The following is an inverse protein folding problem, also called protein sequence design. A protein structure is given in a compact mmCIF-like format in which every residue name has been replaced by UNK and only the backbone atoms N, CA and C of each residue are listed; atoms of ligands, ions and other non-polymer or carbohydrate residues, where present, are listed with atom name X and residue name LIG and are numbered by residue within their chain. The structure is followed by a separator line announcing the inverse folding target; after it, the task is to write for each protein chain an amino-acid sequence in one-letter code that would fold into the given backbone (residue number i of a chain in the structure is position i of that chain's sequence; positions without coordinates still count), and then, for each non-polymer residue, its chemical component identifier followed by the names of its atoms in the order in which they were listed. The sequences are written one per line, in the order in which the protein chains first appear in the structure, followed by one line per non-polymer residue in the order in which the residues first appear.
data_IF_136506053168
#
_entry.id   IF_136506053168
#
_cell.length_a   1.000
_cell.length_b   1.000
_cell.length_c   1.000
_cell.angle_alpha   90.00
_cell.angle_beta   90.00
_cell.angle_gamma   90.00
#
_symmetry.space_group_name_H-M   'P 1'
#
loop_
_entity.id
_entity.type
_entity.pdbx_description
1 polymer ?
#
# COMPACT_ATOMS: atom_id res chain seq x y z
N UNK A 1 39.04 -46.49 13.84
CA UNK A 1 38.41 -45.66 13.61
C UNK A 1 38.79 -45.15 12.32
N UNK A 2 38.98 -45.57 11.17
CA UNK A 2 39.17 -45.16 10.00
C UNK A 2 38.13 -45.54 8.81
N UNK A 3 37.26 -46.29 9.47
CA UNK A 3 35.56 -46.45 8.42
C UNK A 3 34.62 -45.45 8.33
N UNK A 4 34.71 -44.45 9.51
CA UNK A 4 33.68 -43.48 9.35
C UNK A 4 34.15 -41.85 8.63
N UNK A 5 35.38 -41.78 8.33
CA UNK A 5 35.98 -40.67 7.79
C UNK A 5 35.55 -40.99 6.19
N UNK A 6 35.51 -41.77 5.46
CA UNK A 6 35.05 -42.33 4.01
C UNK A 6 33.32 -42.14 4.22
N UNK A 7 32.36 -42.26 4.82
CA UNK A 7 31.16 -41.60 4.37
C UNK A 7 30.70 -40.45 4.86
N UNK A 8 31.38 -39.74 5.28
CA UNK A 8 31.32 -37.92 5.63
C UNK A 8 32.07 -37.39 4.67
N UNK A 9 33.02 -37.91 3.50
CA UNK A 9 33.39 -37.12 2.87
C UNK A 9 32.69 -37.28 1.36
N UNK A 10 31.50 -38.60 1.25
CA UNK A 10 30.94 -38.78 -0.02
C UNK A 10 29.79 -38.07 0.22
N UNK A 11 29.06 -37.60 1.33
CA UNK A 11 28.02 -36.52 1.06
C UNK A 11 27.94 -35.09 1.09
N UNK A 12 29.75 -34.89 1.33
CA UNK A 12 29.78 -33.25 1.09
C UNK A 12 29.76 -32.81 -0.39
N UNK A 13 29.82 -34.13 -1.33
CA UNK A 13 30.56 -33.97 -2.38
C UNK A 13 28.87 -33.79 -3.84
N UNK A 14 28.04 -34.73 -3.00
CA UNK A 14 26.72 -34.55 -3.78
C UNK A 14 25.68 -33.44 -3.80
N UNK A 15 26.05 -32.27 -2.63
CA UNK A 15 25.33 -30.94 -1.94
C UNK A 15 25.91 -29.46 -3.01
N UNK A 16 26.66 -30.17 -3.57
CA UNK A 16 27.35 -29.03 -4.51
C UNK A 16 27.39 -28.56 -5.34
N UNK A 17 26.93 -29.46 -6.17
CA UNK A 17 26.30 -29.57 -7.94
C UNK A 17 24.78 -29.05 -8.17
N UNK A 18 24.14 -29.07 -7.20
CA UNK A 18 22.96 -28.23 -6.78
C UNK A 18 22.86 -27.13 -6.87
N UNK A 19 23.35 -26.37 -6.32
CA UNK A 19 23.35 -24.71 -5.97
C UNK A 19 23.90 -23.88 -7.10
N UNK A 20 23.63 -24.66 -8.03
CA UNK A 20 24.44 -23.92 -9.66
C UNK A 20 23.40 -23.46 -10.65
N UNK A 21 22.02 -23.48 -10.49
CA UNK A 21 21.32 -23.77 -11.26
C UNK A 21 19.85 -22.96 -10.68
N UNK A 22 19.48 -22.34 -9.90
CA UNK A 22 18.84 -21.52 -9.42
C UNK A 22 18.64 -20.10 -10.28
N UNK A 23 18.30 -19.88 -11.19
CA UNK A 23 18.39 -19.08 -12.07
C UNK A 23 17.94 -17.69 -10.42
N UNK A 24 18.87 -16.40 -10.57
CA UNK A 24 18.70 -15.65 -9.74
C UNK A 24 17.27 -14.57 -9.87
N UNK A 25 16.00 -14.98 -9.72
CA UNK A 25 14.85 -14.48 -9.75
C UNK A 25 14.37 -14.62 -8.51
N UNK A 26 14.88 -15.31 -7.34
CA UNK A 26 14.42 -15.81 -6.19
C UNK A 26 14.31 -14.79 -5.10
N UNK A 27 15.19 -13.65 -5.18
CA UNK A 27 15.52 -12.48 -4.23
C UNK A 27 14.79 -11.36 -4.33
N UNK A 28 13.51 -11.31 -4.90
CA UNK A 28 12.18 -10.53 -4.84
C UNK A 28 11.74 -10.90 -3.93
N UNK A 29 11.66 -12.42 -3.88
CA UNK A 29 10.19 -12.85 -2.64
C UNK A 29 10.84 -12.31 -1.20
N UNK A 30 10.16 -11.35 -0.34
CA UNK A 30 10.26 -10.63 0.62
C UNK A 30 11.14 -9.74 0.88
N UNK A 31 11.11 -8.74 0.53
CA UNK A 31 11.17 -7.77 1.31
C UNK A 31 9.96 -7.54 2.57
N UNK A 32 10.56 -8.46 3.55
CA UNK A 32 9.60 -7.90 4.54
C UNK A 32 9.82 -7.13 5.01
N UNK A 33 9.32 -6.18 4.89
CA UNK A 33 9.20 -4.16 5.33
C UNK A 33 8.73 -4.84 6.61
N UNK A 34 9.66 -5.15 7.46
CA UNK A 34 8.28 -5.04 9.02
C UNK A 34 8.31 -2.99 9.00
N UNK A 35 7.13 -3.21 8.79
CA UNK A 35 6.58 -1.78 9.26
C UNK A 35 6.50 -1.55 10.77
N UNK A 36 7.29 -0.79 11.38
CA UNK A 36 6.80 -0.24 12.89
C UNK A 36 5.81 0.65 12.58
N UNK A 37 5.14 0.60 13.68
CA UNK A 37 3.72 1.59 13.61
C UNK A 37 4.63 2.59 14.38
N UNK A 38 3.65 4.33 13.49
CA UNK A 38 4.23 5.26 13.62
C UNK A 38 3.93 5.52 15.26
N UNK A 39 5.13 6.34 16.07
CA UNK A 39 5.14 6.65 16.70
C UNK A 39 4.00 8.04 17.92
N UNK A 40 3.45 8.42 16.73
CA UNK A 40 2.22 9.89 16.36
C UNK A 40 1.46 8.95 16.17
N UNK A 41 -0.44 9.19 15.93
CA UNK A 41 -0.76 8.88 15.27
C UNK A 41 -0.65 9.95 13.69
N UNK A 42 -0.99 9.25 12.51
CA UNK A 42 -1.00 9.87 11.40
C UNK A 42 -2.36 9.62 10.48
N UNK A 43 -2.78 10.58 10.13
CA UNK A 43 -4.18 10.86 9.48
C UNK A 43 -3.72 10.43 8.32
N UNK A 44 -4.51 9.54 7.60
CA UNK A 44 -4.29 9.23 5.84
C UNK A 44 -5.79 9.17 5.43
N UNK A 45 -5.53 10.56 4.77
CA UNK A 45 -7.16 11.06 3.78
C UNK A 45 -7.11 10.60 1.96
N UNK A 46 -8.25 9.49 2.39
CA UNK A 46 -7.57 8.96 0.97
C UNK A 46 -9.46 9.10 0.39
N UNK A 47 -9.25 9.53 -1.18
CA UNK A 47 -10.59 9.40 -1.96
C UNK A 47 -11.22 8.28 -2.01
N UNK A 48 -12.19 8.45 -2.26
CA UNK A 48 -13.08 7.49 -2.31
C UNK A 48 -14.23 8.09 -3.82
N UNK A 49 -14.76 7.71 -4.34
CA UNK A 49 -15.77 7.83 -5.15
C UNK A 49 -17.00 7.61 -4.87
N UNK A 50 -17.85 8.69 -4.93
CA UNK A 50 -19.10 8.61 -5.07
C UNK A 50 -19.76 8.64 -5.91
N UNK A 51 -20.73 7.58 -6.16
CA UNK A 51 -21.82 7.71 -7.56
C UNK A 51 -22.83 8.38 -6.88
N UNK A 52 -23.39 8.09 -6.09
CA UNK A 52 -24.77 8.81 -5.63
C UNK A 52 -25.82 7.70 -5.98
N UNK A 53 -25.10 6.48 -6.07
CA UNK A 53 -26.33 5.54 -6.14
C UNK A 53 -27.47 5.09 -5.06
N UNK A 54 -28.65 4.95 -5.45
CA UNK A 54 -29.25 4.50 -4.35
C UNK A 54 -29.30 3.04 -3.73
N UNK A 55 -29.26 3.04 -2.42
CA UNK A 55 -29.45 2.08 -1.69
C UNK A 55 -28.21 1.26 -1.44
N UNK A 56 -26.73 1.85 -1.66
CA UNK A 56 -25.27 1.40 -1.35
C UNK A 56 -24.97 2.35 -0.22
N UNK A 57 -24.35 1.15 0.77
CA UNK A 57 -23.94 2.33 1.81
C UNK A 57 -22.47 3.40 1.52
N UNK A 58 -23.05 4.05 2.96
CA UNK A 58 -22.17 5.53 2.46
C UNK A 58 -20.21 4.95 2.43
N UNK A 59 -19.83 5.78 1.18
CA UNK A 59 -18.51 5.46 0.74
C UNK A 59 -17.38 5.65 1.43
N UNK A 60 -17.95 6.94 2.78
CA UNK A 60 -16.68 7.27 3.89
C UNK A 60 -17.01 6.34 4.96
N UNK A 61 -18.21 5.68 5.20
CA UNK A 61 -18.92 4.75 6.97
C UNK A 61 -19.25 3.86 6.33
N UNK A 62 -18.59 2.76 6.19
CA UNK A 62 -19.48 1.67 5.89
C UNK A 62 -18.50 -0.11 6.71
N UNK A 63 -18.90 -1.17 6.36
CA UNK A 63 -18.21 -1.94 6.41
C UNK A 63 -16.81 -2.23 6.27
N UNK A 64 -16.24 -1.91 5.30
CA UNK A 64 -15.14 -2.04 4.72
C UNK A 64 -14.41 -1.20 5.32
N UNK A 65 -14.88 -0.06 5.50
CA UNK A 65 -14.15 1.56 6.03
C UNK A 65 -13.74 0.90 7.30
N UNK A 66 -14.40 0.62 8.44
CA UNK A 66 -14.70 0.08 9.74
C UNK A 66 -13.14 -1.25 9.70
N UNK A 67 -13.30 -2.52 8.59
CA UNK A 67 -12.45 -3.43 8.39
C UNK A 67 -11.04 -2.71 8.06
N UNK A 68 -10.80 -1.81 7.26
CA UNK A 68 -9.48 -1.22 7.02
C UNK A 68 -8.86 -0.80 8.01
N UNK A 69 -9.35 0.23 9.19
CA UNK A 69 -9.72 1.18 10.15
C UNK A 69 -8.82 -0.06 11.32
N UNK A 70 -9.83 -1.02 11.08
CA UNK A 70 -9.04 -1.95 12.47
C UNK A 70 -8.05 -3.17 11.82
N UNK A 71 -7.92 -3.74 10.57
CA UNK A 71 -6.76 -4.70 9.76
C UNK A 71 -5.70 -3.84 9.52
N UNK A 72 -5.69 -2.25 9.57
CA UNK A 72 -4.54 -1.85 8.93
C UNK A 72 -4.13 -0.46 9.73
N UNK A 73 -5.12 0.41 10.26
CA UNK A 73 -4.49 1.46 10.60
C UNK A 73 -4.35 1.68 11.98
N UNK A 74 -5.28 0.40 13.05
CA UNK A 74 -4.91 0.53 13.93
C UNK A 74 -3.69 -0.19 14.88
N UNK A 75 -3.41 -1.37 13.12
CA UNK A 75 -1.84 -1.89 13.70
C UNK A 75 -0.91 -0.74 13.42
N UNK A 76 -1.16 -0.13 12.72
CA UNK A 76 0.51 1.11 12.05
C UNK A 76 0.18 2.55 12.93
N UNK A 77 -0.81 2.78 13.37
CA UNK A 77 -0.77 3.84 14.61
C UNK A 77 -1.73 4.79 13.53
N UNK A 78 -2.68 4.58 12.77
CA UNK A 78 -2.68 5.29 11.57
C UNK A 78 -4.41 5.63 11.11
N UNK A 79 -4.64 6.84 11.71
CA UNK A 79 -6.31 7.00 11.78
C UNK A 79 -6.06 7.29 9.99
N UNK A 80 -7.33 6.23 8.92
CA UNK A 80 -7.65 6.57 7.50
C UNK A 80 -9.23 7.15 7.80
N UNK A 81 -9.03 8.44 7.49
CA UNK A 81 -10.19 9.38 7.03
C UNK A 81 -10.65 9.23 5.38
N UNK A 82 -11.70 8.34 5.32
CA UNK A 82 -12.17 8.78 3.81
C UNK A 82 -12.96 10.15 3.35
N UNK A 83 -11.97 10.55 2.04
CA UNK A 83 -12.94 11.75 1.37
C UNK A 83 -14.26 11.73 0.39
N UNK A 84 -14.96 11.39 0.25
CA UNK A 84 -16.14 11.40 -0.92
C UNK A 84 -15.71 12.45 -2.29
N UNK A 85 -15.38 11.56 -3.28
CA UNK A 85 -15.07 12.51 -4.75
C UNK A 85 -16.43 12.27 -5.83
N UNK A 86 -17.51 13.24 -5.69
CA UNK A 86 -18.22 13.18 -6.31
C UNK A 86 -17.82 12.57 -8.21
N UNK A 87 -18.08 10.78 -8.44
CA UNK A 87 -17.57 10.30 -9.86
C UNK A 87 -17.97 11.26 -10.87
N UNK A 88 -19.03 11.74 -10.97
CA UNK A 88 -19.45 12.50 -12.20
C UNK A 88 -18.97 13.96 -12.37
N UNK A 89 -18.16 14.49 -11.23
CA UNK A 89 -17.56 15.73 -11.43
C UNK A 89 -16.66 15.25 -10.19
N UNK A 90 -15.05 14.79 -10.87
CA UNK A 90 -14.35 14.74 -10.25
C UNK A 90 -13.43 15.50 -9.79
N UNK A 91 -12.85 16.31 -11.32
CA UNK A 91 -12.18 17.66 -11.49
C UNK A 91 -12.75 18.69 -10.31
N UNK A 92 -14.17 19.16 -10.59
CA UNK A 92 -14.42 20.21 -9.59
C UNK A 92 -14.35 19.97 -8.00
N UNK A 93 -14.67 18.60 -7.57
CA UNK A 93 -14.30 17.67 -6.47
C UNK A 93 -13.05 18.15 -5.62
N UNK A 94 -12.27 17.81 -6.72
CA UNK A 94 -10.56 17.63 -6.15
C UNK A 94 -10.34 20.00 -6.20
N UNK A 95 -10.93 20.74 -7.12
CA UNK A 95 -10.60 21.93 -7.48
C UNK A 95 -11.62 22.36 -5.88
N UNK A 96 -12.24 21.99 -5.58
CA UNK A 96 -12.64 22.65 -4.16
C UNK A 96 -12.12 22.32 -3.04
N UNK A 97 -11.47 21.16 -2.93
CA UNK A 97 -10.51 20.74 -2.08
C UNK A 97 -9.32 21.52 -1.87
N UNK A 98 -8.96 21.67 -3.03
CA UNK A 98 -7.44 22.58 -3.29
C UNK A 98 -8.11 23.76 -2.71
N UNK A 99 -8.55 24.42 -3.23
CA UNK A 99 -9.13 25.55 -3.06
C UNK A 99 -9.33 26.31 -1.39
N UNK A 100 -9.79 24.77 -0.55
CA UNK A 100 -9.94 25.00 0.59
C UNK A 100 -8.58 24.23 1.59
N UNK A 101 -7.53 23.77 0.66
CA UNK A 101 -6.01 23.86 0.94
C UNK A 101 -6.21 22.22 1.80
N UNK A 102 -7.25 21.40 1.62
CA UNK A 102 -8.21 20.28 2.07
C UNK A 102 -7.60 19.09 1.14
N UNK A 103 -6.80 19.33 -0.01
CA UNK A 103 -6.54 17.72 -0.51
C UNK A 103 -6.57 16.64 0.19
N UNK A 104 -6.75 15.43 -0.36
CA UNK A 104 -6.52 14.11 0.35
C UNK A 104 -5.27 13.56 0.25
N UNK A 105 -4.67 12.95 1.35
CA UNK A 105 -3.11 12.88 1.45
C UNK A 105 -2.68 11.90 0.26
N UNK A 106 -3.74 10.96 -0.43
CA UNK A 106 -3.25 10.47 -2.24
C UNK A 106 -4.44 11.08 -2.79
N UNK A 107 -3.69 11.31 -4.01
CA UNK A 107 -4.86 11.51 -4.90
C UNK A 107 -4.31 10.87 -6.00
N UNK A 108 -6.17 10.15 -6.56
CA UNK A 108 -6.86 9.17 -7.69
C UNK A 108 -6.98 9.86 -8.82
N UNK A 109 -6.11 10.53 -10.11
CA UNK A 109 -6.50 11.48 -11.08
C UNK A 109 -5.56 10.66 -11.79
N UNK A 110 -5.97 11.01 -13.06
CA UNK A 110 -6.07 10.47 -14.37
C UNK A 110 -5.82 11.65 -15.74
N UNK A 111 -5.35 13.05 -14.95
CA UNK A 111 -5.69 14.66 -15.60
C UNK A 111 -4.31 14.82 -15.19
N UNK A 112 -3.32 14.34 -16.26
CA UNK A 112 -1.52 14.50 -15.48
C UNK A 112 -1.27 15.99 -15.56
N UNK A 113 -1.98 17.08 -16.34
CA UNK A 113 -1.07 18.20 -16.19
C UNK A 113 -2.16 19.23 -15.19
N UNK A 114 -2.75 18.79 -14.61
CA UNK A 114 -3.40 18.67 -13.43
C UNK A 114 -3.10 18.62 -12.35
N UNK A 115 -2.29 16.97 -11.86
CA UNK A 115 -1.62 16.59 -11.12
C UNK A 115 -0.25 17.55 -10.92
N UNK A 116 0.17 18.12 -12.51
CA UNK A 116 1.40 18.81 -12.37
C UNK A 116 1.53 20.10 -12.01
N UNK A 117 0.02 20.42 -12.13
CA UNK A 117 -0.46 21.88 -11.80
C UNK A 117 -0.22 21.83 -10.35
N UNK A 118 -1.12 21.22 -9.64
CA UNK A 118 -1.25 21.09 -7.97
C UNK A 118 -0.04 20.50 -7.48
N UNK A 119 1.18 20.08 -8.01
CA UNK A 119 2.11 19.63 -7.56
C UNK A 119 3.46 21.06 -7.77
N UNK A 120 2.90 22.25 -8.49
CA UNK A 120 3.81 23.30 -8.89
C UNK A 120 3.29 24.05 -7.65
N UNK A 121 2.13 23.72 -7.36
CA UNK A 121 1.54 24.51 -6.02
C UNK A 121 1.42 24.47 -4.86
N UNK A 122 2.07 23.26 -4.77
CA UNK A 122 2.80 22.59 -3.42
C UNK A 122 2.09 21.79 -2.61
N UNK A 123 0.64 21.05 -3.39
CA UNK A 123 -0.35 20.04 -2.75
C UNK A 123 0.36 18.89 -3.06
#
# INVERSE_FOLDING_TARGET
MKKNLRKVFAVSMAGAMVAGCIPAMADEAASTTNWEPFAETVTLRVPVYDRGAEGVPDVSNNYWTGWIQENFGDQYNIKVEYVPITRSDVMTSYALLAADQNLPTILMEYDYPKVAQWADDGY
#
